data_IF_983559556406
#
_entry.id   IF_983559556406
#
_cell.length_a   1.000
_cell.length_b   1.000
_cell.length_c   1.000
_cell.angle_alpha   90.00
_cell.angle_beta   90.00
_cell.angle_gamma   90.00
#
_symmetry.space_group_name_H-M   'P 1'
#
loop_
_entity.id
_entity.type
_entity.pdbx_description
1 polymer ?
#
# COMPACT_ATOMS: atom_id res chain seq x y z
N UNK A 1 -21.05 18.27 9.33
CA UNK A 1 -19.56 18.75 7.90
C UNK A 1 -18.54 18.14 8.72
N UNK A 2 -18.25 16.98 8.26
CA UNK A 2 -16.89 15.99 8.68
C UNK A 2 -15.27 17.04 8.04
N UNK A 3 -14.35 16.80 8.62
CA UNK A 3 -13.47 17.88 8.00
C UNK A 3 -12.41 16.80 7.39
N UNK A 4 -12.31 16.78 6.42
CA UNK A 4 -10.96 16.07 5.42
C UNK A 4 -9.66 16.13 6.20
N UNK A 5 -8.71 15.82 6.44
CA UNK A 5 -7.20 16.27 6.61
C UNK A 5 -6.63 16.23 5.45
N UNK A 6 -5.57 17.47 5.16
CA UNK A 6 -4.81 17.80 3.69
C UNK A 6 -4.16 16.42 4.10
N UNK A 7 -3.71 15.88 2.74
CA UNK A 7 -2.60 14.97 2.93
C UNK A 7 -1.30 15.77 2.45
N UNK A 8 -0.06 15.06 3.21
CA UNK A 8 1.58 15.86 3.22
C UNK A 8 1.73 15.17 1.60
N UNK A 9 1.77 16.09 0.76
CA UNK A 9 1.93 16.11 -1.08
C UNK A 9 3.31 16.30 -0.86
N UNK A 10 4.17 17.03 -0.03
CA UNK A 10 5.11 17.54 -0.52
C UNK A 10 6.28 16.22 0.45
N UNK A 11 6.04 15.52 1.08
CA UNK A 11 6.65 14.33 1.12
C UNK A 11 6.24 12.48 0.04
N UNK A 12 5.86 13.65 -0.74
CA UNK A 12 5.38 12.33 -1.63
C UNK A 12 6.20 12.34 -2.68
N UNK A 13 7.48 12.48 -2.68
CA UNK A 13 8.86 12.03 -3.75
C UNK A 13 9.12 11.24 -4.17
N UNK A 14 8.47 9.71 -3.59
CA UNK A 14 9.03 8.76 -4.64
C UNK A 14 7.96 8.32 -5.37
N UNK A 15 8.63 7.83 -6.55
CA UNK A 15 7.71 6.91 -7.66
C UNK A 15 7.74 5.53 -7.17
N UNK A 16 6.29 5.47 -7.53
CA UNK A 16 5.82 3.82 -7.22
C UNK A 16 4.92 3.99 -7.81
N UNK A 17 4.78 2.07 -8.47
CA UNK A 17 3.94 1.32 -9.37
C UNK A 17 3.39 0.23 -8.44
N UNK A 18 1.61 0.02 -8.16
CA UNK A 18 1.23 -0.64 -7.33
C UNK A 18 1.00 -1.61 -8.28
N UNK A 19 0.98 -3.00 -8.25
CA UNK A 19 0.29 -3.78 -9.16
C UNK A 19 -0.41 -4.82 -7.90
N UNK A 20 -1.57 -4.98 -8.34
CA UNK A 20 -2.10 -6.26 -8.44
C UNK A 20 -2.06 -7.60 -8.65
N UNK A 21 -1.90 -8.44 -7.66
CA UNK A 21 -2.08 -10.19 -8.67
C UNK A 21 -3.36 -10.14 -7.56
N UNK A 22 -4.23 -11.08 -8.89
CA UNK A 22 -4.99 -11.70 -8.56
C UNK A 22 -5.57 -13.34 -9.25
N UNK A 23 -5.99 -14.08 -8.44
CA UNK A 23 -5.60 -15.60 -8.70
C UNK A 23 -6.78 -15.31 -9.85
N UNK A 24 -7.05 -15.53 -11.41
CA UNK A 24 -8.14 -15.86 -11.89
C UNK A 24 -8.25 -17.10 -12.32
N UNK A 25 -9.17 -17.39 -13.49
CA UNK A 25 -9.42 -19.08 -13.65
C UNK A 25 -8.44 -19.07 -14.68
N UNK A 26 -7.72 -18.32 -15.33
CA UNK A 26 -6.69 -18.42 -16.59
C UNK A 26 -5.20 -18.42 -16.01
N UNK A 27 -5.21 -17.99 -14.63
CA UNK A 27 -3.80 -18.10 -13.92
C UNK A 27 -3.53 -17.02 -13.11
N UNK A 28 -2.39 -16.32 -12.96
CA UNK A 28 -1.94 -14.68 -12.39
C UNK A 28 -2.35 -13.76 -13.27
N UNK A 29 -3.77 -12.78 -12.66
CA UNK A 29 -3.66 -11.73 -13.30
C UNK A 29 -3.05 -10.78 -12.61
N UNK A 30 -1.80 -10.12 -13.29
CA UNK A 30 -1.59 -8.84 -12.76
C UNK A 30 -1.99 -7.61 -13.18
N UNK A 31 -2.60 -6.74 -12.36
CA UNK A 31 -3.49 -5.77 -12.89
C UNK A 31 -3.07 -4.15 -12.07
N UNK A 32 -2.23 -3.24 -13.17
CA UNK A 32 -1.60 -2.01 -12.39
C UNK A 32 -2.91 -1.38 -11.43
N UNK A 33 -2.60 -1.19 -10.36
CA UNK A 33 -3.79 -0.27 -9.37
C UNK A 33 -3.43 1.22 -9.39
N UNK A 34 -1.77 1.81 -9.25
CA UNK A 34 -1.59 2.61 -9.45
C UNK A 34 -0.50 3.04 -9.83
N UNK A 35 0.08 3.76 -10.35
CA UNK A 35 1.32 4.66 -10.75
C UNK A 35 1.50 6.01 -10.42
N UNK A 36 2.40 6.45 -9.71
CA UNK A 36 2.92 8.34 -9.38
C UNK A 36 3.72 8.10 -8.02
N UNK A 37 3.35 9.38 -7.41
CA UNK A 37 4.25 9.38 -6.08
C UNK A 37 4.09 8.82 -5.05
N UNK A 38 4.54 8.31 -3.88
CA UNK A 38 3.75 7.81 -2.38
C UNK A 38 5.15 8.68 -1.58
N UNK A 39 4.28 8.73 -0.32
CA UNK A 39 5.81 8.63 0.76
C UNK A 39 6.33 7.37 1.35
N UNK A 40 7.28 7.00 0.97
CA UNK A 40 8.27 5.72 0.81
C UNK A 40 9.28 5.57 2.34
N UNK A 41 9.50 5.14 2.84
CA UNK A 41 10.15 4.44 4.37
C UNK A 41 10.18 3.54 4.72
N UNK A 42 11.41 3.74 4.06
CA UNK A 42 12.68 2.51 4.17
C UNK A 42 13.02 2.04 5.83
N UNK A 43 11.96 0.77 6.08
CA UNK A 43 12.34 0.82 7.74
C UNK A 43 12.21 -0.54 7.86
N UNK A 44 12.94 -1.36 8.13
CA UNK A 44 12.79 -3.29 8.77
C UNK A 44 12.23 -3.28 9.95
N UNK A 45 11.18 -3.09 10.17
CA UNK A 45 10.24 -4.31 11.35
C UNK A 45 10.06 -5.43 11.14
N UNK A 46 10.23 -6.03 12.36
CA UNK A 46 9.86 -7.54 12.46
C UNK A 46 8.16 -7.10 13.35
N UNK A 47 7.09 -8.49 12.68
CA UNK A 47 6.08 -8.41 13.19
C UNK A 47 5.55 -9.76 13.77
N UNK A 48 4.56 -10.65 14.28
CA UNK A 48 4.27 -11.55 14.41
C UNK A 48 3.23 -11.83 13.57
N UNK A 49 2.79 -12.64 12.71
CA UNK A 49 1.73 -12.79 11.83
C UNK A 49 0.33 -13.49 12.64
N UNK A 50 -0.50 -13.89 12.10
CA UNK A 50 -1.70 -14.52 13.52
C UNK A 50 -1.25 -15.83 13.88
N UNK A 51 -0.60 -16.70 12.43
CA UNK A 51 0.15 -17.87 12.81
C UNK A 51 1.24 -17.90 13.88
N UNK A 52 1.63 -16.43 14.94
CA UNK A 52 2.39 -16.39 15.44
C UNK A 52 4.03 -17.01 14.61
N UNK A 53 4.39 -16.82 13.97
CA UNK A 53 5.29 -16.96 12.68
C UNK A 53 6.11 -15.43 12.70
N UNK A 54 7.34 -14.73 13.18
CA UNK A 54 8.04 -13.66 13.20
C UNK A 54 8.31 -13.52 11.81
N UNK A 55 7.71 -12.32 11.44
CA UNK A 55 7.79 -11.87 10.11
C UNK A 55 8.60 -10.56 9.64
N UNK A 56 9.38 -10.31 8.82
CA UNK A 56 10.23 -9.37 8.94
C UNK A 56 9.87 -8.27 7.17
N UNK A 57 9.00 -6.98 7.61
CA UNK A 57 8.56 -6.01 6.73
C UNK A 57 9.75 -5.16 6.43
N UNK A 58 10.48 -5.16 5.02
CA UNK A 58 10.86 -3.58 4.38
C UNK A 58 10.49 -2.29 4.37
N UNK A 59 9.27 -2.63 4.59
CA UNK A 59 8.82 -0.51 4.44
C UNK A 59 7.70 -0.51 4.53
N UNK A 60 7.17 0.88 4.35
CA UNK A 60 5.83 1.22 4.21
C UNK A 60 5.70 2.20 3.19
N UNK A 61 4.70 2.45 2.23
CA UNK A 61 4.65 3.09 1.31
C UNK A 61 3.07 3.47 1.47
N UNK A 62 2.98 4.95 1.66
CA UNK A 62 1.84 6.02 1.61
C UNK A 62 1.14 6.54 0.22
N UNK A 63 0.30 6.27 0.03
CA UNK A 63 -0.21 7.02 -1.21
C UNK A 63 -2.07 7.44 -0.96
N UNK A 64 -1.83 8.89 -0.95
CA UNK A 64 -3.03 9.59 -1.22
C UNK A 64 -4.71 9.07 -1.39
N UNK A 65 -5.51 8.82 -0.76
CA UNK A 65 -6.89 8.16 -0.73
C UNK A 65 -6.49 6.75 -0.69
N UNK A 66 -7.90 6.31 -1.62
CA UNK A 66 -8.12 4.65 -1.58
C UNK A 66 -7.52 4.52 -3.64
N UNK A 67 -6.55 3.67 -3.21
CA UNK A 67 -6.11 3.05 -4.58
C UNK A 67 -7.08 1.85 -4.96
N UNK A 68 -7.81 1.27 -4.56
CA UNK A 68 -8.37 0.08 -4.76
C UNK A 68 -9.63 0.15 -4.23
N UNK A 69 -10.78 0.87 -4.16
CA UNK A 69 -12.03 1.25 -3.14
C UNK A 69 -12.50 -0.59 -3.11
N UNK A 70 -12.73 -1.11 -1.85
CA UNK A 70 -13.90 -2.07 -1.47
C UNK A 70 -13.05 -3.52 -1.83
N UNK A 71 -12.19 -3.17 -2.33
CA UNK A 71 -11.07 -4.70 -2.37
C UNK A 71 -9.79 -4.93 -1.76
N UNK A 72 -9.63 -6.15 -1.35
CA UNK A 72 -8.03 -6.42 -1.12
C UNK A 72 -7.01 -5.87 -1.73
N UNK A 73 -6.42 -4.95 -1.81
CA UNK A 73 -4.83 -5.37 -2.25
C UNK A 73 -3.41 -6.52 -1.98
N UNK A 74 -3.50 -7.35 -3.23
CA UNK A 74 -2.53 -8.40 -3.37
C UNK A 74 -1.56 -8.06 -4.39
N UNK A 75 -0.29 -8.44 -4.53
CA UNK A 75 0.72 -8.39 -4.85
C UNK A 75 1.95 -7.78 -4.49
N UNK A 76 2.58 -6.79 -5.42
CA UNK A 76 3.76 -6.13 -5.56
C UNK A 76 4.04 -4.39 -5.61
N UNK A 77 4.93 -4.18 -5.21
CA UNK A 77 5.07 -2.64 -5.51
C UNK A 77 6.45 -2.66 -6.45
N UNK A 78 6.80 -1.02 -7.48
CA UNK A 78 8.21 -1.68 -7.59
C UNK A 78 8.43 -0.43 -7.46
N UNK A 79 9.27 -0.19 -6.71
CA UNK A 79 10.13 1.30 -5.69
C UNK A 79 11.26 1.42 -5.98
N UNK A 80 11.93 2.27 -6.23
CA UNK A 80 13.25 2.43 -6.69
C UNK A 80 14.33 1.50 -7.43
N UNK A 81 13.07 1.02 -8.69
CA UNK A 81 13.71 0.25 -9.31
C UNK A 81 13.88 -1.51 -8.82
N UNK A 82 13.23 -1.66 -7.40
CA UNK A 82 13.02 -3.07 -6.42
C UNK A 82 11.79 -3.30 -6.87
N UNK A 83 11.12 -4.63 -6.44
CA UNK A 83 9.86 -5.33 -6.32
C UNK A 83 10.09 -5.64 -4.75
N UNK A 84 8.87 -4.85 -4.27
CA UNK A 84 8.81 -5.62 -3.12
C UNK A 84 7.30 -5.76 -2.57
N UNK A 85 7.38 -7.16 -2.11
CA UNK A 85 5.94 -7.65 -1.92
C UNK A 85 4.50 -6.93 -0.89
N UNK A 86 3.61 -6.86 -1.17
CA UNK A 86 2.61 -6.51 -0.22
C UNK A 86 2.42 -7.20 0.93
N UNK A 87 2.39 -7.04 2.02
CA UNK A 87 2.58 -7.58 3.19
C UNK A 87 0.55 -7.79 3.72
N UNK A 88 0.52 -6.24 3.20
CA UNK A 88 -1.03 -5.70 3.48
C UNK A 88 -1.19 -4.65 3.28
N UNK A 89 -2.43 -4.13 3.65
CA UNK A 89 -2.92 -2.87 2.96
C UNK A 89 -3.75 -2.41 4.18
N UNK A 90 -3.32 -0.87 4.80
CA UNK A 90 -4.06 -0.61 5.44
C UNK A 90 -5.14 0.83 5.16
N UNK A 91 -6.29 1.14 5.23
CA UNK A 91 -7.01 2.47 4.68
C UNK A 91 -7.32 3.38 5.94
N UNK A 92 -6.45 3.87 6.69
CA UNK A 92 -6.83 4.98 7.68
C UNK A 92 -8.27 5.96 7.07
N UNK A 93 -9.42 6.42 8.25
CA UNK A 93 -10.19 7.18 7.77
C UNK A 93 -9.81 8.49 7.79
N UNK A 94 -10.78 9.60 7.34
CA UNK A 94 -10.79 11.25 7.65
C UNK A 94 -11.86 11.20 9.08
N UNK A 95 -12.17 12.17 9.46
CA UNK A 95 -13.04 12.25 10.74
C UNK A 95 -14.82 12.37 9.80
N UNK A 96 -14.58 12.47 8.57
CA UNK A 96 -15.67 12.39 7.35
C UNK A 96 -15.66 11.09 7.00
N UNK A 97 -15.40 10.11 7.21
CA UNK A 97 -15.40 8.72 7.07
C UNK A 97 -14.73 8.36 5.39
N UNK A 98 -14.16 9.37 4.85
CA UNK A 98 -13.36 9.19 3.66
C UNK A 98 -12.48 8.42 3.60
N UNK A 99 -11.48 8.05 2.75
CA UNK A 99 -10.50 6.98 3.11
C UNK A 99 -9.46 8.49 2.91
N UNK A 100 -8.68 8.10 3.83
CA UNK A 100 -7.09 9.54 3.93
C UNK A 100 -6.50 8.72 3.37
N UNK A 101 -6.09 7.65 3.24
CA UNK A 101 -4.45 7.12 2.66
C UNK A 101 -4.67 5.76 2.31
N UNK A 102 -4.42 5.15 1.40
CA UNK A 102 -3.61 3.56 1.55
C UNK A 102 -2.12 3.81 1.61
N UNK A 103 -2.45 2.68 2.69
CA UNK A 103 -1.06 2.54 3.39
C UNK A 103 -0.38 1.25 2.81
N UNK A 104 0.40 0.73 2.37
CA UNK A 104 1.17 -0.96 2.19
C UNK A 104 2.00 -1.13 2.61
N UNK A 105 1.99 -2.18 3.84
CA UNK A 105 3.09 -2.74 4.73
C UNK A 105 3.70 -3.98 3.48
N UNK A 106 5.09 -3.71 3.24
CA UNK A 106 5.65 -4.65 2.23
C UNK A 106 6.89 -5.48 2.99
N UNK A 107 7.09 -6.89 2.12
CA UNK A 107 8.01 -7.45 2.80
C UNK A 107 9.14 -7.55 1.99
#
# INVERSE_FOLDING_TARGET
MGMKLPFPRFQAKTDIKVVSTVMGEDGEEETPLYEGKCIYTDKTKQVLNAQRELITLSGKAVIEGDINPGKTIQGYIKVNGTNKKIYGAERPLNPDGSVFSTELNLQ
#
